data_IF_077155525314
#
_entry.id   IF_077155525314
#
_cell.length_a   1.000
_cell.length_b   1.000
_cell.length_c   1.000
_cell.angle_alpha   90.00
_cell.angle_beta   90.00
_cell.angle_gamma   90.00
#
_symmetry.space_group_name_H-M   'P 1'
#
loop_
_entity.id
_entity.type
_entity.pdbx_description
1 polymer ?
#
# COMPACT_ATOMS: atom_id res chain seq x y z
N UNK A 1 14.91 -6.90 -4.90
CA UNK A 1 16.49 -6.79 -5.93
C UNK A 1 17.68 -7.35 -5.37
N UNK A 2 17.92 -8.03 -5.04
CA UNK A 2 18.86 -9.14 -3.95
C UNK A 2 20.06 -10.32 -4.87
N UNK A 3 19.45 -10.33 -6.42
CA UNK A 3 19.90 -11.73 -6.82
C UNK A 3 21.21 -11.78 -7.13
N UNK A 4 21.75 -10.69 -8.02
CA UNK A 4 23.13 -10.82 -8.57
C UNK A 4 23.66 -10.70 -7.97
N UNK A 5 24.32 -10.42 -6.93
CA UNK A 5 25.72 -10.61 -6.20
C UNK A 5 25.63 -12.42 -5.70
N UNK A 6 24.36 -12.83 -4.66
CA UNK A 6 24.35 -14.12 -4.63
C UNK A 6 23.80 -15.25 -5.14
N UNK A 7 23.90 -14.89 -6.82
CA UNK A 7 23.71 -15.68 -8.08
C UNK A 7 25.14 -16.30 -8.33
N UNK A 8 25.52 -14.83 -8.37
CA UNK A 8 27.43 -14.60 -9.14
C UNK A 8 28.22 -16.02 -7.36
N UNK A 9 28.13 -15.75 -6.10
CA UNK A 9 28.71 -16.44 -5.26
C UNK A 9 28.48 -17.07 -5.33
N UNK A 10 26.85 -18.31 -5.39
CA UNK A 10 26.78 -19.70 -5.96
C UNK A 10 27.41 -20.06 -6.92
N UNK A 11 27.66 -19.04 -8.11
CA UNK A 11 27.61 -20.02 -9.32
C UNK A 11 29.46 -20.15 -8.57
N UNK A 12 30.35 -19.33 -8.18
CA UNK A 12 31.58 -19.42 -7.70
C UNK A 12 31.84 -20.19 -7.02
N UNK A 13 31.26 -20.71 -6.03
CA UNK A 13 31.15 -21.59 -5.06
C UNK A 13 30.90 -23.11 -5.53
N UNK A 14 29.95 -23.17 -6.86
CA UNK A 14 29.71 -24.17 -7.25
C UNK A 14 30.84 -25.05 -7.67
N UNK A 15 31.59 -23.88 -8.93
CA UNK A 15 32.83 -24.22 -9.61
C UNK A 15 33.65 -25.17 -8.69
N UNK A 16 34.52 -24.29 -7.47
CA UNK A 16 34.74 -24.58 -6.70
C UNK A 16 34.57 -26.00 -5.91
N UNK A 17 33.76 -26.30 -5.72
CA UNK A 17 33.55 -27.30 -5.06
C UNK A 17 33.34 -28.48 -6.42
N UNK A 18 33.07 -28.63 -7.47
CA UNK A 18 33.51 -29.27 -8.38
C UNK A 18 34.64 -29.51 -9.59
N UNK A 19 35.55 -28.47 -8.62
CA UNK A 19 36.43 -28.62 -9.61
C UNK A 19 37.70 -29.75 -9.72
N UNK A 20 37.53 -30.38 -8.89
CA UNK A 20 38.53 -31.55 -8.43
C UNK A 20 37.43 -33.09 -9.37
N UNK A 21 36.31 -32.76 -9.77
CA UNK A 21 35.54 -33.92 -10.56
C UNK A 21 35.69 -33.16 -11.66
N UNK A 22 35.82 -31.96 -12.18
CA UNK A 22 35.04 -31.41 -13.52
C UNK A 22 36.59 -30.66 -14.11
N UNK A 23 37.55 -31.25 -15.09
CA UNK A 23 38.30 -30.62 -15.56
C UNK A 23 37.84 -28.86 -16.37
N UNK A 24 36.78 -29.00 -17.10
CA UNK A 24 36.44 -27.63 -17.57
C UNK A 24 35.77 -26.70 -15.89
N UNK A 25 35.05 -27.53 -15.20
CA UNK A 25 35.05 -26.08 -14.19
C UNK A 25 37.02 -25.90 -13.27
N UNK A 26 37.34 -26.03 -13.42
CA UNK A 26 38.66 -26.17 -13.12
C UNK A 26 39.71 -25.03 -13.64
N UNK A 27 39.52 -25.52 -15.19
CA UNK A 27 39.90 -24.55 -16.02
C UNK A 27 38.95 -23.60 -16.19
N UNK A 28 37.72 -23.09 -16.27
CA UNK A 28 36.85 -21.78 -15.80
C UNK A 28 37.70 -21.47 -14.69
N UNK A 29 37.67 -21.90 -13.50
CA UNK A 29 38.45 -21.27 -12.67
C UNK A 29 39.69 -20.42 -12.46
N UNK A 30 40.80 -21.46 -13.14
CA UNK A 30 41.72 -21.34 -13.51
C UNK A 30 41.92 -20.01 -14.34
N UNK A 31 40.98 -19.74 -14.99
CA UNK A 31 41.13 -18.79 -15.86
C UNK A 31 40.93 -17.31 -15.54
N UNK A 32 39.99 -17.69 -14.63
CA UNK A 32 38.94 -16.35 -13.50
C UNK A 32 39.71 -15.90 -12.73
N UNK A 33 41.03 -16.33 -12.00
CA UNK A 33 41.81 -16.56 -11.27
C UNK A 33 42.66 -15.25 -11.86
N UNK A 34 43.46 -16.04 -13.11
CA UNK A 34 44.33 -15.26 -13.82
C UNK A 34 43.90 -14.09 -13.92
N UNK A 35 43.21 -13.31 -14.74
CA UNK A 35 42.34 -12.69 -15.07
C UNK A 35 41.87 -11.70 -14.47
N UNK A 36 41.95 -12.35 -12.95
CA UNK A 36 41.76 -11.85 -11.84
C UNK A 36 40.05 -10.57 -12.29
N UNK A 37 39.48 -11.53 -12.93
CA UNK A 37 37.43 -10.95 -13.26
C UNK A 37 37.13 -10.64 -11.70
N UNK A 38 35.91 -10.52 -12.14
CA UNK A 38 34.85 -9.57 -10.44
C UNK A 38 34.79 -10.92 -10.54
N UNK A 39 34.80 -12.48 -10.89
CA UNK A 39 33.89 -13.50 -10.56
C UNK A 39 34.63 -13.76 -9.38
N UNK A 40 36.22 -14.06 -9.84
CA UNK A 40 37.40 -14.36 -8.82
C UNK A 40 37.59 -13.19 -7.79
N UNK A 41 37.35 -12.36 -7.51
CA UNK A 41 37.41 -11.16 -6.55
C UNK A 41 36.15 -11.06 -5.68
N UNK A 42 34.83 -11.61 -6.47
CA UNK A 42 33.23 -11.27 -5.80
C UNK A 42 33.26 -11.17 -3.91
N UNK A 43 33.98 -12.57 -3.67
CA UNK A 43 34.32 -12.80 -2.08
C UNK A 43 35.05 -11.72 -1.35
N UNK A 44 36.25 -11.07 -1.70
CA UNK A 44 36.77 -9.61 -1.31
C UNK A 44 35.61 -9.04 -1.43
N UNK A 45 35.01 -8.42 -2.41
CA UNK A 45 34.43 -7.66 -3.02
C UNK A 45 33.13 -6.99 -2.22
N UNK A 46 32.05 -8.55 -1.99
CA UNK A 46 31.25 -8.43 -0.81
C UNK A 46 31.45 -8.33 0.54
N UNK A 47 32.39 -8.86 1.03
CA UNK A 47 32.87 -8.51 2.50
C UNK A 47 33.52 -7.27 2.32
N UNK A 48 33.78 -6.10 1.44
CA UNK A 48 34.60 -5.12 1.95
C UNK A 48 32.97 -4.58 1.82
N UNK A 49 32.24 -4.51 0.57
CA UNK A 49 31.54 -3.75 0.45
C UNK A 49 30.25 -3.98 1.41
N UNK A 50 30.14 -4.82 2.17
CA UNK A 50 29.19 -4.76 2.85
C UNK A 50 29.52 -4.80 4.71
N UNK A 51 30.76 -4.63 4.57
CA UNK A 51 31.60 -4.71 6.03
C UNK A 51 31.31 -6.33 6.56
N UNK A 52 31.34 -7.15 6.33
CA UNK A 52 30.85 -8.53 6.93
C UNK A 52 32.88 -9.20 7.40
N UNK A 53 32.79 -8.77 8.79
CA UNK A 53 34.32 -9.74 9.28
C UNK A 53 33.94 -10.68 9.43
N UNK A 54 33.17 -11.70 9.26
CA UNK A 54 33.14 -13.45 9.60
C UNK A 54 33.46 -13.23 8.14
N UNK A 55 33.39 -15.15 8.34
CA UNK A 55 33.51 -15.67 6.53
C UNK A 55 32.23 -15.56 5.98
N UNK A 56 32.35 -15.42 4.81
CA UNK A 56 30.99 -14.94 3.90
C UNK A 56 30.02 -16.29 3.90
N UNK A 57 28.93 -15.98 4.40
CA UNK A 57 27.47 -17.12 4.30
C UNK A 57 26.62 -16.15 3.73
N UNK A 58 25.82 -17.09 3.09
CA UNK A 58 24.96 -17.04 2.12
C UNK A 58 23.58 -15.99 2.66
N UNK A 59 23.31 -16.50 4.05
CA UNK A 59 22.50 -15.77 5.20
C UNK A 59 23.31 -14.37 5.89
N UNK A 60 24.42 -14.18 5.92
CA UNK A 60 24.88 -12.74 6.30
C UNK A 60 25.06 -11.91 5.42
N UNK A 61 25.33 -12.41 4.35
CA UNK A 61 25.27 -11.62 2.89
C UNK A 61 23.47 -11.09 2.82
N UNK A 62 22.49 -11.74 2.67
CA UNK A 62 21.26 -11.84 2.27
C UNK A 62 21.28 -10.67 3.37
N UNK A 63 21.01 -11.01 4.60
CA UNK A 63 20.81 -9.85 5.60
C UNK A 63 21.97 -8.37 5.82
N UNK A 64 23.29 -8.35 5.40
CA UNK A 64 23.68 -7.10 5.01
C UNK A 64 23.34 -6.66 4.44
N UNK A 65 22.89 -7.14 2.85
CA UNK A 65 21.85 -6.61 1.81
C UNK A 65 20.89 -5.93 2.29
N UNK A 66 19.86 -6.37 3.35
CA UNK A 66 18.64 -6.22 3.50
C UNK A 66 18.89 -4.58 4.41
N UNK A 67 19.90 -4.65 5.28
CA UNK A 67 20.24 -4.00 5.90
C UNK A 67 20.37 -2.49 4.81
N UNK A 68 21.04 -2.35 4.29
CA UNK A 68 21.61 -1.01 3.41
C UNK A 68 20.41 -1.14 2.69
N UNK A 69 19.56 -2.26 1.96
CA UNK A 69 18.40 -1.52 1.07
C UNK A 69 18.03 -0.92 1.96
N UNK A 70 17.24 -1.05 3.11
CA UNK A 70 16.47 -0.14 4.21
C UNK A 70 16.95 0.89 4.85
N UNK A 71 18.50 0.94 5.28
CA UNK A 71 19.15 2.85 5.10
C UNK A 71 18.98 3.43 3.74
N UNK A 72 19.58 2.96 3.14
CA UNK A 72 19.37 3.67 1.34
C UNK A 72 17.64 4.00 1.56
N UNK A 73 16.59 2.92 1.56
CA UNK A 73 15.17 3.60 1.38
C UNK A 73 14.78 4.66 2.23
N UNK A 74 15.48 4.38 3.57
CA UNK A 74 15.23 5.62 4.97
C UNK A 74 15.38 6.83 4.41
N UNK A 75 16.77 7.59 3.42
CA UNK A 75 17.44 8.22 3.25
C UNK A 75 16.27 9.25 1.99
N UNK A 76 15.68 7.66 1.36
CA UNK A 76 14.67 8.67 0.61
C UNK A 76 13.65 9.27 0.82
N UNK A 77 13.14 10.62 0.62
CA UNK A 77 11.89 11.12 1.38
C UNK A 77 10.69 10.76 1.48
N UNK A 78 10.44 9.84 -0.53
CA UNK A 78 8.67 9.42 -0.01
C UNK A 78 8.97 7.83 -0.27
N UNK A 79 9.75 7.13 -0.23
CA UNK A 79 9.83 5.55 -0.16
C UNK A 79 9.99 5.37 1.85
N UNK A 80 10.86 6.42 2.36
CA UNK A 80 10.92 6.12 3.31
C UNK A 80 9.73 6.54 4.73
N UNK A 81 8.36 6.93 4.22
CA UNK A 81 7.27 7.17 5.25
C UNK A 81 6.57 5.68 5.47
N UNK A 82 6.88 4.74 4.72
CA UNK A 82 6.22 3.33 5.30
C UNK A 82 7.16 2.93 6.26
N UNK A 83 8.72 3.00 5.66
CA UNK A 83 9.57 2.73 6.71
C UNK A 83 9.65 3.03 8.39
N UNK A 84 9.23 4.17 8.46
CA UNK A 84 9.31 5.20 9.34
C UNK A 84 7.74 5.11 10.32
N UNK A 85 6.88 4.71 9.28
CA UNK A 85 5.42 4.51 10.16
C UNK A 85 5.22 3.06 10.53
N UNK A 86 6.52 2.15 9.72
CA UNK A 86 6.10 0.98 10.65
C UNK A 86 6.89 0.70 11.99
N UNK A 87 7.39 1.80 12.11
CA UNK A 87 7.65 2.21 13.79
C UNK A 87 6.46 1.97 14.88
N UNK A 88 5.57 2.82 14.48
CA UNK A 88 4.24 2.58 15.27
C UNK A 88 3.42 1.50 15.22
N UNK A 89 3.04 1.17 16.27
CA UNK A 89 2.27 -0.46 16.55
C UNK A 89 1.04 -0.54 15.87
N UNK A 90 0.61 0.64 15.42
CA UNK A 90 -0.93 0.74 15.01
C UNK A 90 -1.07 0.78 13.18
N UNK A 91 0.64 0.53 12.71
CA UNK A 91 0.92 0.25 11.19
C UNK A 91 0.44 -1.01 10.98
N UNK A 92 -0.29 -1.59 10.14
CA UNK A 92 0.02 -3.43 9.72
C UNK A 92 0.45 -2.73 8.03
N UNK A 93 1.32 -3.30 8.22
CA UNK A 93 2.26 -3.04 6.90
C UNK A 93 1.51 -3.86 5.87
N UNK A 94 1.33 -5.28 6.41
CA UNK A 94 0.48 -6.43 5.20
C UNK A 94 -0.85 -6.27 5.14
N UNK A 95 -1.55 -5.37 6.12
CA UNK A 95 -3.04 -4.40 5.78
C UNK A 95 -3.32 -3.49 5.00
N UNK A 96 -2.08 -2.86 5.05
CA UNK A 96 -2.14 -1.88 4.11
C UNK A 96 -2.06 -1.99 2.27
N UNK A 97 -1.70 -3.29 1.99
CA UNK A 97 -1.58 -3.75 0.37
C UNK A 97 -2.78 -4.62 0.33
N UNK A 98 -3.67 -5.20 1.20
CA UNK A 98 -4.58 -5.59 1.19
C UNK A 98 -5.34 -5.62 -0.24
N UNK A 99 -5.71 -4.22 -0.40
CA UNK A 99 -7.10 -4.00 -1.96
C UNK A 99 -5.63 -3.97 -2.62
N UNK A 100 -4.21 -4.42 -3.05
CA UNK A 100 -4.10 -5.14 -4.00
C UNK A 100 -4.34 -6.44 -4.58
N UNK A 101 -4.43 -7.52 -3.09
CA UNK A 101 -4.75 -8.45 -3.47
C UNK A 101 -6.02 -9.40 -3.29
N UNK A 102 -7.14 -8.23 -2.59
CA UNK A 102 -8.90 -8.26 -2.71
C UNK A 102 -9.67 -7.29 -3.20
N UNK A 103 -8.85 -6.38 -3.80
CA UNK A 103 -9.41 -4.92 -4.61
C UNK A 103 -10.75 -5.48 -5.87
N UNK A 104 -11.74 -5.35 -5.92
CA UNK A 104 -12.25 -5.43 -6.88
C UNK A 104 -11.36 -4.45 -8.40
N UNK A 105 -10.86 -4.62 -8.59
CA UNK A 105 -9.78 -3.69 -9.81
C UNK A 105 -9.42 -4.87 -10.69
N UNK A 106 -9.39 -3.95 -12.58
CA UNK A 106 -9.21 -4.82 -13.05
C UNK A 106 -7.69 -4.79 -13.24
N UNK A 107 -6.85 -5.56 -13.34
CA UNK A 107 -5.32 -5.75 -13.71
C UNK A 107 -4.79 -4.46 -14.41
N UNK A 108 -5.61 -3.90 -15.51
CA UNK A 108 -5.25 -2.67 -16.22
C UNK A 108 -5.37 -1.14 -14.99
N UNK A 109 -6.69 -1.06 -14.28
CA UNK A 109 -6.26 -0.19 -13.41
C UNK A 109 -5.69 -0.46 -11.99
N UNK A 110 -4.96 -1.77 -11.85
CA UNK A 110 -4.37 -2.09 -11.01
C UNK A 110 -3.03 -1.10 -11.33
N UNK A 111 -2.30 -1.46 -12.47
CA UNK A 111 -1.20 -1.12 -13.22
C UNK A 111 -1.03 0.11 -13.02
N UNK A 112 -2.09 0.89 -13.60
CA UNK A 112 -2.01 2.57 -13.11
C UNK A 112 -2.30 3.23 -11.81
N UNK A 113 -2.60 2.50 -10.76
CA UNK A 113 -2.74 2.90 -9.78
C UNK A 113 -1.02 2.57 -8.78
N UNK A 114 -1.24 1.56 -8.98
CA UNK A 114 0.67 1.10 -8.66
C UNK A 114 1.72 2.35 -9.78
N UNK A 115 1.23 2.65 -11.10
CA UNK A 115 2.30 3.71 -10.98
C UNK A 115 1.90 4.76 -10.56
N UNK A 116 0.71 5.23 -10.19
CA UNK A 116 0.07 6.38 -9.64
C UNK A 116 0.90 6.85 -7.96
N UNK A 117 1.11 5.49 -7.81
CA UNK A 117 1.62 5.58 -6.40
C UNK A 117 3.03 5.42 -6.63
N UNK A 118 3.78 5.06 -7.13
CA UNK A 118 5.29 4.74 -7.39
C UNK A 118 5.37 5.95 -7.99
N UNK A 119 4.98 6.21 -9.08
CA UNK A 119 5.13 7.47 -9.51
C UNK A 119 5.35 8.30 -8.57
N UNK A 120 6.32 9.50 -8.57
CA UNK A 120 5.89 10.72 -8.27
C UNK A 120 4.55 11.73 -9.27
N UNK A 121 3.88 11.71 -8.52
CA UNK A 121 2.52 12.00 -9.59
C UNK A 121 2.46 13.94 -9.62
N UNK A 122 3.87 13.98 -9.32
CA UNK A 122 4.51 15.46 -9.86
C UNK A 122 5.99 14.87 -10.13
N UNK A 123 5.89 14.39 -11.40
CA UNK A 123 7.51 14.19 -11.61
C UNK A 123 8.59 15.52 -11.39
N UNK A 124 9.05 15.72 -10.02
CA UNK A 124 10.29 16.51 -9.68
C UNK A 124 9.53 17.97 -10.17
N UNK A 125 8.46 18.37 -10.55
CA UNK A 125 8.11 19.74 -10.81
C UNK A 125 7.43 20.26 -9.71
N UNK A 126 8.21 21.36 -8.97
CA UNK A 126 7.83 22.54 -8.04
C UNK A 126 7.21 23.12 -8.14
N UNK A 127 5.68 22.93 -9.00
CA UNK A 127 4.40 23.46 -9.39
C UNK A 127 3.90 23.63 -7.94
N UNK A 128 3.47 25.04 -7.60
CA UNK A 128 2.14 25.05 -6.63
C UNK A 128 0.96 24.65 -7.08
N UNK A 129 0.27 24.13 -6.38
CA UNK A 129 -1.01 24.03 -6.42
C UNK A 129 -1.90 24.93 -7.32
N UNK A 130 -3.03 24.61 -8.52
CA UNK A 130 -3.42 25.53 -8.91
C UNK A 130 -4.66 26.09 -8.13
N UNK A 131 -5.05 25.01 -7.28
CA UNK A 131 -6.47 25.65 -6.76
C UNK A 131 -5.86 26.39 -5.37
N UNK A 132 -5.42 26.00 -4.62
CA UNK A 132 -4.40 26.55 -3.66
C UNK A 132 -3.52 27.74 -3.62
N UNK A 133 -3.01 27.75 -4.11
CA UNK A 133 -1.45 28.32 -4.53
C UNK A 133 -0.80 28.51 -3.65
N UNK A 134 -1.27 28.01 -2.01
CA UNK A 134 -0.62 28.28 -0.96
C UNK A 134 0.61 26.25 -0.90
N UNK A 135 0.49 25.60 -1.34
CA UNK A 135 1.23 24.49 -1.41
C UNK A 135 1.48 23.64 -1.83
N UNK A 136 2.81 23.30 -2.38
CA UNK A 136 3.27 22.15 -3.22
C UNK A 136 1.89 21.44 -4.05
N UNK A 137 1.59 21.33 -5.14
CA UNK A 137 0.88 20.18 -5.98
C UNK A 137 1.39 18.67 -5.36
N UNK A 138 1.61 18.52 -4.76
CA UNK A 138 1.76 16.54 -4.32
C UNK A 138 0.25 16.37 -3.98
N UNK A 139 0.37 14.64 -4.47
CA UNK A 139 -0.75 13.69 -4.35
C UNK A 139 -1.78 14.13 -3.25
N UNK A 140 -0.82 13.76 -1.96
CA UNK A 140 -1.16 13.74 -0.81
C UNK A 140 -1.92 15.07 -0.26
N UNK A 141 -1.30 16.76 -1.18
CA UNK A 141 -1.93 17.68 -0.91
C UNK A 141 -3.02 17.80 -1.54
N UNK A 142 -3.27 17.27 -2.90
CA UNK A 142 -4.30 17.30 -3.56
C UNK A 142 -5.79 16.47 -2.90
N UNK A 143 -5.12 15.46 -2.31
CA UNK A 143 -6.17 14.46 -1.89
C UNK A 143 -6.83 14.75 -0.53
N UNK A 144 -5.87 15.10 0.56
CA UNK A 144 -6.21 15.54 1.95
C UNK A 144 -5.64 16.87 2.67
N UNK A 145 -5.19 17.86 1.65
CA UNK A 145 -5.07 19.25 2.70
C UNK A 145 -5.27 20.34 1.59
N UNK A 146 -5.70 20.00 0.34
CA UNK A 146 -6.26 21.21 0.26
C UNK A 146 -7.37 21.83 0.27
N UNK A 147 -7.94 22.96 1.06
CA UNK A 147 -8.82 23.58 0.95
C UNK A 147 -9.94 23.74 0.47
N UNK A 148 -9.55 23.84 -0.91
CA UNK A 148 -10.52 23.80 -2.00
C UNK A 148 -10.85 23.13 -2.92
N UNK A 149 -10.15 21.79 -3.18
CA UNK A 149 -10.58 20.58 -3.23
C UNK A 149 -11.48 20.17 -2.44
N UNK A 150 -10.43 19.87 -0.54
CA UNK A 150 -11.42 18.92 0.51
C UNK A 150 -12.88 18.90 -0.15
N UNK A 151 -13.29 20.06 0.56
CA UNK A 151 -14.99 20.43 0.43
C UNK A 151 -15.35 19.74 -0.44
N UNK A 152 -15.51 19.94 -1.98
CA UNK A 152 -15.96 19.30 -2.98
C UNK A 152 -15.71 17.65 -3.02
N UNK A 153 -14.48 17.38 -3.04
CA UNK A 153 -13.72 15.99 -3.67
C UNK A 153 -14.26 14.70 -2.53
N UNK A 154 -13.66 15.69 -0.99
CA UNK A 154 -14.24 14.74 0.30
C UNK A 154 -15.85 14.35 0.29
N UNK A 155 -16.84 15.80 -0.07
CA UNK A 155 -17.80 15.53 0.03
C UNK A 155 -18.60 14.37 -0.84
N UNK A 156 -18.07 14.59 -2.05
CA UNK A 156 -18.43 13.68 -3.34
C UNK A 156 -18.40 12.05 -2.70
N UNK A 157 -16.94 12.30 -2.59
CA UNK A 157 -16.48 10.67 -1.62
C UNK A 157 -17.25 10.26 -0.97
N UNK A 158 -17.68 11.15 0.34
CA UNK A 158 -18.34 10.65 1.75
C UNK A 158 -19.95 10.18 0.93
N UNK A 159 -20.38 11.19 0.69
CA UNK A 159 -21.74 11.05 -0.08
C UNK A 159 -21.67 9.94 -1.41
N UNK A 160 -20.63 8.87 -1.80
CA UNK A 160 -21.34 8.04 -2.31
C UNK A 160 -20.41 6.99 -1.53
N UNK A 161 -20.16 7.19 -0.50
CA UNK A 161 -19.71 6.09 0.33
C UNK A 161 -21.10 5.60 1.48
N UNK A 162 -21.68 6.71 1.72
CA UNK A 162 -23.09 6.92 2.20
C UNK A 162 -24.27 5.86 1.22
N UNK A 163 -24.21 6.09 0.46
CA UNK A 163 -25.18 5.89 -0.88
C UNK A 163 -24.68 4.35 -0.57
N UNK A 164 -23.70 4.12 -1.19
CA UNK A 164 -23.27 2.42 -0.86
C UNK A 164 -24.31 2.02 0.28
N UNK A 165 -23.74 2.29 1.94
CA UNK A 165 -23.90 1.78 2.98
C UNK A 165 -25.65 1.70 2.86
N UNK A 166 -26.22 2.55 2.06
CA UNK A 166 -27.72 2.78 1.96
C UNK A 166 -27.93 2.10 1.22
N UNK A 167 -27.86 1.51 0.11
CA UNK A 167 -28.24 0.57 -0.59
C UNK A 167 -28.13 -0.99 -0.04
N UNK A 168 -26.74 -1.04 1.01
CA UNK A 168 -26.53 -2.33 1.39
C UNK A 168 -27.78 -2.21 2.43
N UNK A 169 -27.99 -1.47 3.39
CA UNK A 169 -29.04 -1.66 4.43
C UNK A 169 -30.09 -1.70 3.68
N UNK A 170 -30.34 -0.85 2.38
CA UNK A 170 -32.41 -0.87 1.66
C UNK A 170 -32.06 -2.63 1.45
N UNK A 171 -31.20 -3.40 1.20
CA UNK A 171 -31.40 -4.74 0.26
C UNK A 171 -31.46 -5.31 1.84
N UNK A 172 -30.65 -5.49 2.90
CA UNK A 172 -31.02 -5.91 4.18
C UNK A 172 -32.36 -6.55 4.65
N UNK A 173 -32.85 -4.94 5.02
CA UNK A 173 -34.17 -4.78 5.01
C UNK A 173 -35.40 -4.71 4.09
N UNK A 174 -34.95 -5.08 3.14
CA UNK A 174 -36.03 -5.69 1.65
C UNK A 174 -36.92 -4.29 1.35
N UNK A 175 -36.19 -3.08 1.45
CA UNK A 175 -36.77 -2.06 0.76
C UNK A 175 -36.48 -2.00 -0.64
N UNK A 176 -35.43 -2.59 -1.28
CA UNK A 176 -34.65 -2.77 -2.61
C UNK A 176 -34.28 -4.12 -3.09
N UNK A 177 -34.63 -4.66 -4.32
CA UNK A 177 -34.06 -5.79 -4.60
C UNK A 177 -32.72 -5.33 -5.22
N UNK A 178 -32.35 -4.12 -5.68
CA UNK A 178 -31.21 -3.63 -6.60
C UNK A 178 -30.01 -3.45 -5.35
N UNK A 179 -29.00 -4.52 -7.12
CA UNK A 179 -27.72 -4.32 -6.22
C UNK A 179 -27.28 -2.97 -7.24
N UNK A 180 -27.54 -2.19 -7.93
CA UNK A 180 -26.79 -1.23 -8.74
C UNK A 180 -26.43 0.31 -8.05
N UNK A 181 -25.26 0.36 -7.44
CA UNK A 181 -25.14 1.38 -6.89
C UNK A 181 -25.25 2.80 -7.38
N UNK A 182 -25.19 2.52 -8.99
CA UNK A 182 -25.30 4.01 -9.87
C UNK A 182 -26.69 3.80 -9.90
N UNK A 183 -27.76 3.80 -10.01
CA UNK A 183 -29.08 4.08 -9.86
C UNK A 183 -29.89 4.14 -8.52
N UNK A 184 -28.93 3.78 -7.27
CA UNK A 184 -29.49 4.15 -6.20
C UNK A 184 -29.71 5.49 -5.65
N UNK A 185 -30.98 5.92 -5.28
CA UNK A 185 -31.21 7.18 -4.72
C UNK A 185 -31.12 7.29 -3.62
N UNK A 186 -30.12 8.03 -2.64
CA UNK A 186 -30.30 7.69 -0.67
C UNK A 186 -31.76 8.53 -0.59
N UNK A 187 -32.04 8.22 -0.04
CA UNK A 187 -33.46 8.96 1.17
C UNK A 187 -33.56 9.43 2.89
N UNK A 188 -33.73 10.45 3.00
CA UNK A 188 -33.98 11.08 3.99
C UNK A 188 -34.22 9.78 5.26
N UNK A 189 -35.17 9.65 4.92
CA UNK A 189 -36.53 8.71 5.72
C UNK A 189 -36.78 7.38 4.36
N UNK A 190 -36.52 5.92 5.08
CA UNK A 190 -37.46 5.02 4.78
C UNK A 190 -38.19 4.00 5.58
N UNK A 191 -39.35 3.67 5.77
CA UNK A 191 -39.38 3.00 6.76
C UNK A 191 -40.68 1.72 6.36
N UNK A 192 -40.85 0.51 6.87
CA UNK A 192 -41.36 -0.35 6.17
C UNK A 192 -41.77 -1.24 7.43
N UNK A 193 -42.13 -2.51 7.47
CA UNK A 193 -42.85 -3.22 8.93
C UNK A 193 -41.51 -3.84 9.24
N UNK A 194 -40.22 -4.03 8.66
CA UNK A 194 -38.54 -4.61 9.09
C UNK A 194 -38.12 -3.60 9.52
N UNK A 195 -38.12 -2.21 9.28
CA UNK A 195 -37.20 -1.48 9.64
C UNK A 195 -37.58 -0.06 9.60
N UNK A 196 -37.04 0.98 9.86
CA UNK A 196 -36.45 2.42 9.63
C UNK A 196 -35.31 2.72 9.32
N UNK A 197 -35.08 3.48 7.78
CA UNK A 197 -33.60 3.88 7.85
C UNK A 197 -33.50 5.16 7.70
N UNK A 198 -32.69 6.23 8.20
CA UNK A 198 -32.95 7.75 8.52
C UNK A 198 -31.06 7.78 7.92
N UNK A 199 -31.00 8.80 7.17
CA UNK A 199 -29.89 9.43 6.83
C UNK A 199 -29.98 10.99 6.73
N UNK A 200 -28.52 11.57 8.29
CA UNK A 200 -28.45 12.76 8.02
C UNK A 200 -29.80 13.23 8.79
N UNK A 201 -30.54 12.68 9.87
CA UNK A 201 -31.21 12.84 10.71
C UNK A 201 -30.53 13.15 12.18
N UNK A 202 -30.85 14.09 12.77
CA UNK A 202 -31.09 14.64 14.39
C UNK A 202 -31.77 13.33 14.98
N UNK A 203 -31.29 12.89 15.87
CA UNK A 203 -31.75 11.58 17.17
C UNK A 203 -32.18 12.70 18.03
N UNK A 204 -33.66 13.03 18.50
CA UNK A 204 -33.59 12.97 19.52
C UNK A 204 -33.55 12.45 20.64
N UNK A 205 -32.55 13.39 21.72
CA UNK A 205 -32.75 12.56 23.33
C UNK A 205 -32.77 13.36 24.07
N UNK A 206 -32.94 12.63 25.18
CA UNK A 206 -32.84 13.24 26.49
C UNK A 206 -32.44 14.04 27.34
N UNK A 207 -30.83 13.91 26.72
CA UNK A 207 -29.52 14.36 27.57
C UNK A 207 -29.12 15.36 26.46
N UNK A 208 -28.35 16.35 26.54
CA UNK A 208 -27.77 17.15 25.31
C UNK A 208 -26.45 16.62 25.34
N UNK A 209 -26.71 15.60 24.03
CA UNK A 209 -25.58 15.05 22.94
C UNK A 209 -25.17 16.05 21.98
N UNK A 210 -23.72 16.25 22.24
CA UNK A 210 -22.79 17.01 21.02
C UNK A 210 -23.15 16.56 19.49
N UNK A 211 -22.93 15.72 19.45
CA UNK A 211 -22.63 14.81 18.29
C UNK A 211 -24.34 13.65 17.89
N UNK A 212 -25.19 14.12 18.34
CA UNK A 212 -26.61 13.69 17.88
C UNK A 212 -27.16 13.46 16.29
N UNK A 213 -26.36 13.80 15.67
CA UNK A 213 -26.98 13.99 14.21
C UNK A 213 -26.21 12.69 13.39
N UNK A 214 -26.20 11.18 13.30
CA UNK A 214 -25.58 10.04 12.44
C UNK A 214 -25.43 10.62 11.25
N UNK A 215 -24.62 10.05 10.73
CA UNK A 215 -24.59 9.66 9.00
C UNK A 215 -25.71 8.59 8.43
N UNK A 216 -26.18 7.50 9.18
CA UNK A 216 -27.28 6.64 8.69
C UNK A 216 -27.47 5.88 10.57
N UNK A 217 -28.58 5.93 10.85
CA UNK A 217 -29.54 5.47 11.30
C UNK A 217 -30.37 4.40 10.69
N UNK A 218 -30.56 3.17 11.68
CA UNK A 218 -31.81 2.17 11.43
C UNK A 218 -32.11 1.74 12.65
N UNK A 219 -33.52 1.90 12.19
CA UNK A 219 -34.26 1.41 13.54
C UNK A 219 -34.90 -0.15 13.42
N UNK A 220 -34.35 -1.43 13.78
CA UNK A 220 -34.78 -2.62 13.47
C UNK A 220 -35.92 -2.61 14.44
N UNK A 221 -37.02 -3.11 13.54
CA UNK A 221 -38.43 -3.36 13.90
C UNK A 221 -38.70 -4.85 14.24
N UNK A 222 -37.60 -5.58 13.30
CA UNK A 222 -37.75 -7.14 13.54
C UNK A 222 -37.82 -7.85 14.87
N UNK A 223 -39.21 -7.96 15.56
CA UNK A 223 -38.43 -8.55 16.93
C UNK A 223 -39.99 -8.27 17.99
N UNK A 224 -40.25 -6.41 17.74
CA UNK A 224 -41.50 -6.06 18.35
C UNK A 224 -42.22 -6.67 18.33
N UNK A 225 -42.90 -7.24 19.03
CA UNK A 225 -44.11 -7.77 19.49
C UNK A 225 -44.66 -6.94 19.72
N UNK A 226 -45.69 -6.64 19.50
CA UNK A 226 -47.11 -5.53 19.83
C UNK A 226 -47.09 -6.02 21.21
#
# INVERSE_FOLDING_TARGET
MLKSGSMLLQLYRSLNEAKHSSLRRAAILKNEMDSKSYLSQMEVFLLTKYKIEDKLTLENLKEAQKVRFYNDIKGKTYYSKLFRAQEYEIVNVNASSTWMQKGNNQARSEGIYCFLQDSKVFLGQEVQCPHCRKHRKTADHLATKCDRMLGHDYMKRHNEVVRCLHLLMAKKYEFTRSTKVRTHSVQEVMTNDNAEIRVDTRVATDVKVAHNKPEILIMDRRGRKS
#
